data_IF_942109919026
#
_entry.id   IF_942109919026
#
_cell.length_a   1.000
_cell.length_b   1.000
_cell.length_c   1.000
_cell.angle_alpha   90.00
_cell.angle_beta   90.00
_cell.angle_gamma   90.00
#
_symmetry.space_group_name_H-M   'P 1'
#
loop_
_entity.id
_entity.type
_entity.pdbx_description
1 polymer ?
#
# COMPACT_ATOMS: atom_id res chain seq x y z
N UNK A 1 20.50 -9.97 -1.68
CA UNK A 1 20.47 -9.70 -3.24
C UNK A 1 19.11 -9.00 -4.09
N UNK A 2 18.36 -10.38 -3.71
CA UNK A 2 16.91 -9.08 -4.13
C UNK A 2 16.41 -7.41 -2.93
N UNK A 3 16.46 -7.81 -1.91
CA UNK A 3 16.58 -6.72 -1.35
C UNK A 3 17.47 -5.70 -1.29
N UNK A 4 18.58 -5.56 -1.64
CA UNK A 4 19.70 -4.40 -1.46
C UNK A 4 19.40 -4.30 -3.48
N UNK A 5 18.56 -4.44 -4.00
CA UNK A 5 17.73 -4.02 -5.36
C UNK A 5 17.14 -3.42 -5.19
N UNK A 6 15.84 -3.44 -4.11
CA UNK A 6 15.18 -3.26 -4.00
C UNK A 6 15.05 -1.64 -3.22
N UNK A 7 15.86 -2.01 -2.58
CA UNK A 7 16.61 -0.68 -1.29
C UNK A 7 17.64 0.42 -1.76
N UNK A 8 17.92 -0.18 -3.31
CA UNK A 8 18.55 0.83 -4.03
C UNK A 8 17.17 1.15 -4.61
N UNK A 9 16.74 0.98 -5.54
CA UNK A 9 15.23 1.45 -6.60
C UNK A 9 15.17 2.69 -5.52
N UNK A 10 14.42 2.14 -4.33
CA UNK A 10 13.29 3.62 -3.88
C UNK A 10 14.68 4.20 -3.47
N UNK A 11 15.66 4.18 -3.32
CA UNK A 11 16.40 5.22 -3.35
C UNK A 11 17.37 5.78 -4.18
N UNK A 12 17.08 5.54 -5.29
CA UNK A 12 16.94 6.20 -6.69
C UNK A 12 15.79 6.66 -7.02
N UNK A 13 14.52 6.31 -7.14
CA UNK A 13 13.46 7.14 -7.38
C UNK A 13 12.81 8.13 -6.30
N UNK A 14 13.47 9.29 -6.33
CA UNK A 14 13.33 9.77 -4.92
C UNK A 14 12.14 10.72 -5.45
N UNK A 15 11.88 10.55 -6.99
CA UNK A 15 10.45 11.06 -7.22
C UNK A 15 9.36 10.94 -7.30
N UNK A 16 9.46 9.16 -6.81
CA UNK A 16 8.18 8.38 -7.14
C UNK A 16 7.09 8.35 -8.15
N UNK A 17 8.11 8.39 -9.05
CA UNK A 17 7.90 8.54 -10.80
C UNK A 17 7.89 7.50 -11.57
N UNK A 18 8.15 6.61 -10.44
CA UNK A 18 7.83 4.79 -11.18
C UNK A 18 8.96 4.34 -12.10
N UNK A 19 9.64 5.33 -12.82
CA UNK A 19 10.58 5.15 -14.13
C UNK A 19 11.65 5.89 -12.97
N UNK A 20 13.17 5.04 -13.04
CA UNK A 20 14.43 4.68 -13.13
C UNK A 20 15.06 5.40 -14.49
N UNK A 21 15.76 6.94 -14.50
CA UNK A 21 16.38 6.60 -15.99
C UNK A 21 17.98 6.58 -15.68
N UNK A 22 18.96 6.44 -16.47
CA UNK A 22 20.40 5.85 -16.59
C UNK A 22 20.77 7.45 -16.07
N UNK A 23 20.22 8.48 -15.81
CA UNK A 23 21.02 9.74 -15.34
C UNK A 23 20.79 9.57 -13.91
N UNK A 24 19.65 9.30 -13.27
CA UNK A 24 19.45 8.83 -11.64
C UNK A 24 19.99 7.43 -11.08
N UNK A 25 20.32 7.16 -12.13
CA UNK A 25 21.56 5.69 -11.69
C UNK A 25 22.90 5.97 -11.51
N UNK A 26 23.24 6.92 -12.84
CA UNK A 26 24.47 7.69 -12.67
C UNK A 26 24.75 8.60 -11.50
N UNK A 27 23.53 9.58 -10.84
CA UNK A 27 23.80 10.45 -9.84
C UNK A 27 23.51 9.71 -8.69
N UNK A 28 23.04 8.47 -8.26
CA UNK A 28 23.32 7.88 -7.53
C UNK A 28 24.60 6.93 -7.14
N UNK A 29 24.82 6.09 -8.29
CA UNK A 29 26.46 5.75 -7.89
C UNK A 29 27.85 6.70 -7.92
N UNK A 30 27.32 8.27 -8.15
CA UNK A 30 28.51 9.33 -7.78
C UNK A 30 27.93 9.53 -6.37
N UNK A 31 26.49 9.44 -6.06
CA UNK A 31 26.61 9.69 -4.52
C UNK A 31 27.03 8.86 -3.57
N UNK A 32 26.80 7.24 -4.13
CA UNK A 32 27.15 6.06 -3.15
C UNK A 32 28.43 5.82 -3.12
N UNK A 33 29.48 6.30 -4.46
CA UNK A 33 30.78 5.95 -4.48
C UNK A 33 30.76 4.29 -5.20
N UNK A 34 29.72 3.79 -5.60
CA UNK A 34 29.50 2.55 -6.10
C UNK A 34 30.09 2.22 -7.44
N UNK A 35 30.18 0.92 -7.78
CA UNK A 35 31.57 0.36 -8.63
C UNK A 35 31.08 0.80 -10.14
N UNK A 36 32.06 0.68 -10.76
CA UNK A 36 31.45 1.02 -12.42
C UNK A 36 31.01 0.44 -12.95
N UNK A 37 31.04 -1.37 -12.61
CA UNK A 37 30.00 -2.48 -12.58
C UNK A 37 28.51 -2.24 -12.14
N UNK A 38 28.24 -1.32 -11.53
CA UNK A 38 27.07 -0.79 -10.91
C UNK A 38 25.95 -0.88 -12.29
N UNK A 39 25.93 0.41 -12.69
CA UNK A 39 25.53 0.82 -14.03
C UNK A 39 25.24 -0.28 -15.28
N UNK A 40 26.19 -0.95 -15.58
CA UNK A 40 26.13 -2.52 -16.32
C UNK A 40 25.42 -3.45 -15.88
N UNK A 41 25.59 -4.02 -14.85
CA UNK A 41 24.60 -4.84 -13.78
C UNK A 41 23.07 -4.17 -13.84
N UNK A 42 22.44 -2.98 -13.46
CA UNK A 42 21.02 -2.58 -13.62
C UNK A 42 20.89 -2.52 -14.84
N UNK A 43 21.47 -2.23 -16.38
CA UNK A 43 21.17 -2.49 -17.37
C UNK A 43 20.93 -3.62 -18.00
N UNK A 44 22.00 -4.14 -18.08
CA UNK A 44 21.81 -5.94 -18.00
C UNK A 44 20.88 -6.63 -17.70
N UNK A 45 20.33 -6.36 -16.41
CA UNK A 45 18.99 -7.14 -15.30
C UNK A 45 18.06 -6.34 -16.24
N UNK A 46 17.76 -5.35 -16.25
CA UNK A 46 16.50 -4.51 -15.87
C UNK A 46 16.44 -3.82 -17.45
N UNK A 47 17.14 -3.52 -18.09
CA UNK A 47 16.85 -2.75 -19.17
C UNK A 47 17.79 -3.26 -20.43
N UNK A 48 17.59 -4.95 -20.46
CA UNK A 48 17.86 -5.73 -21.73
C UNK A 48 17.81 -4.77 -23.33
N UNK A 49 16.70 -4.09 -23.28
CA UNK A 49 16.61 -3.22 -24.44
C UNK A 49 17.55 -1.73 -25.23
N UNK A 50 17.93 -1.50 -24.01
CA UNK A 50 19.07 -0.12 -24.21
C UNK A 50 17.95 1.03 -24.20
N UNK A 51 16.53 1.02 -23.53
CA UNK A 51 15.92 1.86 -23.52
C UNK A 51 16.09 2.79 -22.76
N UNK A 52 16.84 3.43 -22.54
CA UNK A 52 17.24 3.76 -20.93
C UNK A 52 16.86 4.60 -19.72
N UNK A 53 15.91 3.77 -19.77
CA UNK A 53 14.67 3.59 -18.49
C UNK A 53 14.50 2.75 -17.95
N UNK A 54 14.37 2.62 -16.36
CA UNK A 54 14.15 1.81 -15.96
C UNK A 54 12.59 1.52 -15.09
N UNK A 55 11.64 1.09 -15.68
CA UNK A 55 10.49 1.10 -14.99
C UNK A 55 10.12 0.18 -14.23
N UNK A 56 9.27 0.47 -13.32
CA UNK A 56 9.27 -0.38 -11.98
C UNK A 56 8.23 -1.73 -12.41
N UNK A 57 7.83 -1.88 -12.93
CA UNK A 57 6.97 -3.10 -13.94
C UNK A 57 8.15 -3.89 -14.51
N UNK A 58 9.12 -3.36 -15.42
CA UNK A 58 10.49 -4.70 -15.35
C UNK A 58 11.14 -4.71 -14.45
N UNK A 59 11.30 -4.18 -13.55
CA UNK A 59 12.09 -4.22 -11.94
C UNK A 59 11.53 -5.25 -11.49
N UNK A 60 10.08 -5.25 -11.37
CA UNK A 60 9.09 -6.10 -10.32
C UNK A 60 9.02 -7.51 -11.24
N UNK A 61 9.01 -7.61 -12.77
CA UNK A 61 9.17 -8.82 -13.19
C UNK A 61 10.87 -9.85 -13.16
N UNK A 62 11.74 -8.67 -13.07
CA UNK A 62 13.25 -9.15 -12.94
C UNK A 62 13.45 -9.66 -11.67
N UNK A 63 12.54 -9.15 -10.75
CA UNK A 63 12.58 -9.86 -9.28
C UNK A 63 12.02 -11.27 -8.88
N UNK A 64 11.37 -11.30 -10.13
CA UNK A 64 10.58 -12.68 -10.06
C UNK A 64 9.08 -12.01 -8.56
N UNK A 65 8.60 -10.94 -8.81
CA UNK A 65 7.49 -10.85 -8.23
C UNK A 65 6.10 -11.00 -8.61
N UNK A 66 5.86 -11.53 -10.07
CA UNK A 66 5.02 -11.94 -11.00
C UNK A 66 4.89 -13.47 -10.70
N UNK A 67 4.27 -14.41 -10.17
CA UNK A 67 3.36 -15.40 -10.13
C UNK A 67 3.88 -16.74 -9.74
N UNK A 68 3.93 -16.90 -8.60
CA UNK A 68 3.04 -18.92 -8.41
C UNK A 68 1.35 -17.96 -8.70
N UNK A 69 0.96 -18.37 -9.91
CA UNK A 69 -0.67 -18.41 -10.91
C UNK A 69 -0.66 -20.15 -10.14
N UNK A 70 -1.90 -20.14 -9.26
CA UNK A 70 -3.22 -21.10 -10.09
C UNK A 70 -4.74 -20.83 -10.28
N UNK A 71 -5.31 -20.81 -11.30
CA UNK A 71 -6.16 -20.24 -12.36
C UNK A 71 -7.36 -20.93 -11.67
N UNK A 72 -8.35 -20.54 -11.59
CA UNK A 72 -9.89 -20.43 -12.23
C UNK A 72 -11.07 -19.28 -12.03
N UNK A 73 -10.86 -18.96 -13.32
CA UNK A 73 -12.10 -18.90 -14.25
C UNK A 73 -13.30 -17.49 -13.05
N UNK A 74 -13.61 -16.34 -13.59
CA UNK A 74 -14.26 -16.16 -14.97
C UNK A 74 -14.66 -14.51 -15.44
N UNK A 75 -14.52 -14.55 -16.37
CA UNK A 75 -14.39 -13.04 -17.05
C UNK A 75 -15.63 -11.56 -17.33
N UNK A 76 -15.16 -10.61 -17.14
CA UNK A 76 -16.04 -9.72 -17.99
C UNK A 76 -15.67 -8.58 -16.96
N UNK A 77 -14.72 -7.28 -17.82
CA UNK A 77 -14.92 -6.83 -18.79
C UNK A 77 -13.75 -5.26 -19.27
N UNK A 78 -12.87 -5.56 -19.78
CA UNK A 78 -12.65 -4.09 -20.57
C UNK A 78 -11.62 -3.02 -20.20
N UNK A 79 -10.62 -2.87 -20.78
CA UNK A 79 -10.01 -1.52 -20.74
C UNK A 79 -10.35 -0.35 -20.55
N UNK A 80 -10.19 0.45 -20.26
CA UNK A 80 -9.68 1.72 -20.83
C UNK A 80 -8.88 2.78 -20.51
N UNK A 81 -7.73 3.61 -20.53
CA UNK A 81 -7.21 4.42 -19.56
C UNK A 81 -7.77 5.70 -19.24
N UNK A 82 -7.93 6.46 -17.77
CA UNK A 82 -7.81 7.81 -17.47
C UNK A 82 -7.67 7.95 -16.05
N UNK A 83 -6.20 8.35 -15.94
CA UNK A 83 -5.92 8.90 -14.71
C UNK A 83 -6.40 10.64 -15.52
N UNK A 84 -7.06 11.43 -14.54
CA UNK A 84 -6.96 11.12 -13.04
C UNK A 84 -7.92 11.98 -11.82
N UNK A 85 -8.09 11.06 -10.90
CA UNK A 85 -8.64 11.53 -9.49
C UNK A 85 -8.05 11.11 -8.36
N UNK A 86 -7.41 12.09 -7.63
CA UNK A 86 -7.10 11.94 -6.51
C UNK A 86 -7.81 10.84 -5.80
N UNK A 87 -7.45 9.75 -5.48
CA UNK A 87 -8.09 8.19 -5.04
C UNK A 87 -6.82 8.72 -3.69
N UNK A 88 -7.12 8.83 -2.71
CA UNK A 88 -6.46 8.97 -1.18
C UNK A 88 -5.74 7.36 -1.76
N UNK A 89 -4.54 7.75 -1.28
CA UNK A 89 -3.62 6.20 -1.64
C UNK A 89 -3.82 4.33 -0.29
N UNK A 90 -4.77 3.95 -0.61
CA UNK A 90 -5.52 2.68 0.61
C UNK A 90 -4.37 2.43 0.24
N UNK A 91 -3.35 2.12 1.33
CA UNK A 91 -2.48 0.84 1.49
C UNK A 91 -2.59 -0.08 2.46
N UNK A 92 -3.63 -1.06 1.91
CA UNK A 92 -3.98 -2.13 2.83
C UNK A 92 -2.90 -2.72 3.66
N UNK A 93 -2.76 -3.22 4.82
CA UNK A 93 -2.07 -3.46 5.83
C UNK A 93 -2.20 -4.93 6.24
N UNK A 94 -3.64 -5.58 6.67
CA UNK A 94 -3.80 -6.83 6.97
C UNK A 94 -5.78 -6.90 6.95
N UNK A 95 -6.32 -7.96 6.36
CA UNK A 95 -7.22 -8.13 6.08
C UNK A 95 -7.69 -9.31 7.00
N UNK A 96 -8.82 -9.52 8.04
CA UNK A 96 -9.17 -10.79 8.10
C UNK A 96 -10.75 -9.80 8.07
N UNK A 97 -11.59 -9.69 7.40
CA UNK A 97 -12.68 -9.38 6.83
C UNK A 97 -12.63 -9.56 4.98
N UNK A 98 -14.58 -10.00 5.40
CA UNK A 98 -14.84 -9.96 3.94
C UNK A 98 -14.99 -8.65 2.98
N UNK A 99 -14.60 -8.70 1.92
CA UNK A 99 -14.78 -7.19 0.82
C UNK A 99 -15.49 -6.41 0.82
N UNK A 100 -17.08 -7.52 0.97
CA UNK A 100 -18.01 -6.04 1.42
C UNK A 100 -18.27 -5.17 2.31
N UNK A 101 -17.90 -6.24 3.58
CA UNK A 101 -17.83 -5.62 4.91
C UNK A 101 -16.63 -4.23 5.17
N UNK A 102 -15.63 -4.58 4.39
CA UNK A 102 -14.26 -3.79 3.96
C UNK A 102 -15.19 -2.34 3.64
N UNK A 103 -15.89 -2.36 1.80
CA UNK A 103 -16.10 -1.44 1.21
C UNK A 103 -17.30 0.02 2.43
N UNK A 104 -18.04 -1.14 3.34
CA UNK A 104 -19.09 -0.30 3.82
C UNK A 104 -18.20 -0.06 4.73
N UNK A 105 -17.02 -0.08 5.70
CA UNK A 105 -16.31 0.51 6.70
C UNK A 105 -15.15 1.72 6.07
N UNK A 106 -15.30 1.72 4.74
CA UNK A 106 -14.53 2.39 4.10
C UNK A 106 -15.34 3.74 4.00
N UNK A 107 -16.43 3.77 3.26
CA UNK A 107 -17.39 4.16 3.24
C UNK A 107 -17.66 5.26 4.55
N UNK A 108 -18.16 4.58 5.14
CA UNK A 108 -17.79 4.95 6.87
C UNK A 108 -16.84 5.94 7.46
N UNK A 109 -15.88 5.61 7.12
CA UNK A 109 -14.33 5.97 7.42
C UNK A 109 -14.40 7.57 6.48
N UNK A 110 -14.39 7.60 5.51
CA UNK A 110 -14.83 8.61 4.40
C UNK A 110 -15.88 9.75 5.06
N UNK A 111 -17.30 8.92 5.21
CA UNK A 111 -17.90 9.79 5.51
C UNK A 111 -18.19 10.70 7.01
N UNK A 112 -17.09 10.17 7.91
CA UNK A 112 -17.00 10.53 9.45
C UNK A 112 -15.72 11.46 9.20
N UNK A 113 -14.38 11.30 8.14
CA UNK A 113 -13.89 12.15 8.09
C UNK A 113 -14.05 13.96 7.40
N UNK A 114 -15.15 13.86 6.52
CA UNK A 114 -15.96 14.34 6.01
C UNK A 114 -16.54 15.16 6.91
N UNK A 115 -16.91 14.47 7.75
CA UNK A 115 -17.50 15.80 8.97
C UNK A 115 -16.92 16.00 10.16
N UNK A 116 -15.67 15.30 10.43
CA UNK A 116 -15.07 15.26 11.59
C UNK A 116 -13.45 16.02 11.32
N UNK A 117 -13.18 16.46 9.96
CA UNK A 117 -12.13 16.27 9.17
C UNK A 117 -10.41 17.06 10.39
N UNK A 118 -11.02 17.99 11.09
CA UNK A 118 -9.63 18.51 11.91
C UNK A 118 -9.26 17.30 13.47
N UNK A 119 -9.95 16.91 13.91
CA UNK A 119 -9.97 15.98 14.95
C UNK A 119 -9.83 14.48 15.13
N UNK A 120 -8.58 13.92 15.08
CA UNK A 120 -8.64 12.27 15.08
C UNK A 120 -9.48 11.91 15.94
N UNK A 121 -9.48 12.47 17.31
CA UNK A 121 -10.31 11.75 18.78
C UNK A 121 -11.79 11.63 18.27
N UNK A 122 -12.50 12.87 17.55
CA UNK A 122 -13.73 12.53 17.13
C UNK A 122 -14.02 12.04 16.24
N UNK A 123 -13.01 11.43 14.95
CA UNK A 123 -13.10 10.24 14.39
C UNK A 123 -13.12 8.98 14.56
N UNK A 124 -12.28 8.84 15.45
CA UNK A 124 -12.46 7.43 16.53
C UNK A 124 -13.43 7.11 17.45
N UNK A 125 -13.97 8.18 18.09
CA UNK A 125 -15.49 8.14 18.79
C UNK A 125 -16.23 7.99 18.55
N UNK A 126 -16.85 8.68 16.94
CA UNK A 126 -17.45 8.49 15.67
C UNK A 126 -17.89 7.12 15.23
N UNK A 127 -16.62 6.43 14.61
CA UNK A 127 -16.40 5.59 13.80
C UNK A 127 -16.60 4.04 14.62
N UNK A 128 -15.92 4.25 15.94
CA UNK A 128 -16.45 3.18 17.54
C UNK A 128 -17.97 2.78 17.03
N UNK A 129 -18.73 4.25 17.32
CA UNK A 129 -19.85 4.09 17.57
C UNK A 129 -21.01 3.71 17.12
N UNK A 130 -20.75 4.37 15.36
CA UNK A 130 -21.15 3.69 14.02
C UNK A 130 -21.00 2.17 13.98
N UNK A 131 -19.73 1.70 14.35
CA UNK A 131 -19.55 0.12 14.28
C UNK A 131 -19.99 -0.79 15.31
N UNK A 132 -20.17 -0.17 16.56
CA UNK A 132 -21.01 -0.69 17.42
C UNK A 132 -22.48 -0.76 17.28
N UNK A 133 -22.64 0.02 16.78
CA UNK A 133 -24.70 0.08 16.71
C UNK A 133 -24.52 -1.04 15.25
N UNK A 134 -23.62 -0.42 14.09
CA UNK A 134 -24.16 -2.03 12.94
C UNK A 134 -23.85 -3.11 13.09
N UNK A 135 -23.00 -3.57 13.58
CA UNK A 135 -22.34 -4.87 13.81
C UNK A 135 -22.51 -5.30 15.07
N UNK A 136 -22.54 -4.62 15.96
CA UNK A 136 -22.70 -4.80 17.69
C UNK A 136 -21.39 -4.76 18.05
N UNK A 137 -21.30 -4.68 19.31
CA UNK A 137 -20.04 -4.56 20.42
C UNK A 137 -19.39 -5.12 20.80
N UNK A 138 -17.92 -5.40 20.97
CA UNK A 138 -17.25 -4.14 21.14
C UNK A 138 -16.60 -4.09 20.29
N UNK A 139 -16.38 -3.17 19.24
CA UNK A 139 -15.43 -2.33 18.59
C UNK A 139 -14.42 -1.68 18.64
N UNK A 140 -12.98 -1.76 18.22
CA UNK A 140 -12.11 -0.79 19.03
C UNK A 140 -11.50 -0.27 17.54
N UNK A 141 -11.56 1.20 17.64
CA UNK A 141 -10.86 1.41 16.30
C UNK A 141 -9.61 2.13 16.91
N UNK A 142 -8.29 2.68 16.27
CA UNK A 142 -7.31 3.19 16.55
C UNK A 142 -6.86 3.91 15.01
N UNK A 143 -6.62 5.12 15.39
CA UNK A 143 -5.53 6.19 14.27
C UNK A 143 -4.53 6.14 14.95
N UNK A 144 -3.43 5.93 13.87
CA UNK A 144 -1.90 6.17 14.28
C UNK A 144 -1.54 6.95 13.41
N UNK A 145 -0.63 7.96 13.39
CA UNK A 145 0.63 8.74 12.36
C UNK A 145 1.92 8.42 12.47
N UNK A 146 2.15 7.51 11.70
CA UNK A 146 3.72 6.97 12.02
C UNK A 146 3.57 5.87 11.74
N UNK A 147 4.56 4.64 12.45
CA UNK A 147 5.06 3.89 12.78
C UNK A 147 4.07 3.16 13.98
N UNK A 148 3.55 1.85 14.46
CA UNK A 148 2.98 0.91 15.11
C UNK A 148 3.57 -0.49 15.11
N UNK A 149 3.67 -1.00 16.25
CA UNK A 149 3.95 -2.51 16.21
C UNK A 149 2.77 -2.74 17.62
N UNK A 150 2.00 -3.54 17.24
CA UNK A 150 0.89 -4.48 18.13
C UNK A 150 0.76 -6.19 17.84
N UNK A 151 0.51 -6.63 18.72
CA UNK A 151 -0.52 -7.82 19.04
C UNK A 151 -1.31 -7.82 20.00
N UNK A 152 -2.46 -7.92 19.06
CA UNK A 152 -4.22 -8.57 19.46
C UNK A 152 -4.67 -9.10 19.09
N UNK A 153 -5.65 -10.00 19.60
CA UNK A 153 -6.47 -10.51 19.18
C UNK A 153 -7.80 -10.06 19.42
N UNK A 154 -8.64 -10.98 18.30
CA UNK A 154 -10.09 -10.07 17.53
C UNK A 154 -10.81 -11.48 17.25
N UNK A 155 -12.10 -10.72 17.00
CA UNK A 155 -13.56 -11.86 16.50
C UNK A 155 -12.68 -12.21 15.00
N UNK A 156 -12.34 -13.51 14.95
CA UNK A 156 -12.57 -13.45 13.23
C UNK A 156 -13.63 -12.76 12.12
N UNK A 157 -13.02 -12.82 10.78
CA UNK A 157 -13.76 -12.05 9.75
C UNK A 157 -14.17 -10.56 10.36
N UNK A 158 -13.44 -9.95 11.21
CA UNK A 158 -13.69 -8.77 11.75
C UNK A 158 -12.62 -7.63 12.53
N UNK A 159 -11.25 -8.04 11.86
CA UNK A 159 -10.17 -7.31 11.47
C UNK A 159 -9.98 -6.28 10.24
N UNK A 160 -9.63 -5.09 10.30
CA UNK A 160 -9.55 -4.58 9.38
C UNK A 160 -8.27 -3.08 9.62
N UNK A 161 -7.52 -3.43 8.62
CA UNK A 161 -6.06 -2.45 9.07
C UNK A 161 -5.61 -1.75 7.63
N UNK A 162 -5.81 -0.64 7.74
CA UNK A 162 -5.34 0.15 6.22
C UNK A 162 -4.72 1.50 6.74
N UNK A 163 -4.38 1.97 5.41
CA UNK A 163 -3.64 3.23 5.48
C UNK A 163 -4.25 4.36 4.35
N UNK A 164 -4.40 5.38 5.14
CA UNK A 164 -5.11 6.64 4.07
C UNK A 164 -4.11 7.71 4.10
N UNK A 165 -3.54 8.19 3.28
CA UNK A 165 -2.82 9.12 3.60
C UNK A 165 -1.73 9.05 4.64
N UNK A 166 -1.66 9.98 5.90
CA UNK A 166 -0.70 10.34 6.81
C UNK A 166 -1.44 9.17 7.71
N UNK A 167 -2.61 8.34 7.99
CA UNK A 167 -3.15 8.21 8.94
C UNK A 167 -3.67 6.86 8.68
N UNK A 168 -2.82 5.74 9.52
CA UNK A 168 -2.83 4.06 9.70
C UNK A 168 -4.45 4.17 10.70
N UNK A 169 -5.28 3.07 9.71
CA UNK A 169 -6.66 2.85 10.40
C UNK A 169 -6.51 1.42 11.11
N UNK A 170 -7.01 0.93 12.54
CA UNK A 170 -6.76 -0.53 13.18
C UNK A 170 -8.24 -0.62 13.40
N UNK A 171 -9.15 -1.19 12.93
CA UNK A 171 -10.22 -1.25 13.39
C UNK A 171 -10.31 -2.91 13.67
N UNK A 172 -10.58 -3.58 14.64
CA UNK A 172 -10.87 -4.91 15.48
C UNK A 172 -12.24 -5.08 15.93
N UNK A 173 -12.67 -5.93 16.04
CA UNK A 173 -13.57 -6.47 17.03
C UNK A 173 -13.29 -7.22 17.99
N UNK A 174 -13.36 -7.39 19.49
CA UNK A 174 -12.86 -8.11 20.63
C UNK A 174 -14.18 -9.26 21.05
N UNK A 175 -14.59 -10.39 20.89
CA UNK A 175 -15.08 -11.28 21.21
C UNK A 175 -15.64 -10.66 22.65
N UNK A 176 -16.99 -10.79 22.98
CA UNK A 176 -17.98 -10.48 24.15
C UNK A 176 -17.96 -11.90 24.30
N UNK A 177 -17.89 -12.28 26.07
CA UNK A 177 -18.20 -13.72 26.16
C UNK A 177 -19.11 -13.22 27.02
#
# INVERSE_FOLDING_TARGET
>A
MCEELKDAYFTIDKKHSDVITIEDLENYRRENNLNEDFIQRWQKLFDPENTGVITLQRFSEVLGLSKEEDPEEDEKAERTPTAPEEQPEILQIAEDMEPDKQKVIFDLVRQVEETNEVNDGDIVRSLKAKLDEKYGRLWHVLIVRGQYHAFYSYEGGNSFCFKKGPRIYIIFKTPTY
#
